data_IF_136712258248
#
_entry.id   IF_136712258248
#
_cell.length_a   1.000
_cell.length_b   1.000
_cell.length_c   1.000
_cell.angle_alpha   90.00
_cell.angle_beta   90.00
_cell.angle_gamma   90.00
#
_symmetry.space_group_name_H-M   'P 1'
#
loop_
_entity.id
_entity.type
_entity.pdbx_description
1 polymer ?
#
# COMPACT_ATOMS: atom_id res chain seq x y z
N UNK A 1 25.38 -38.92 35.20
CA UNK A 1 24.88 -39.64 34.15
C UNK A 1 23.76 -38.43 33.59
N UNK A 2 24.41 -37.31 32.57
CA UNK A 2 23.31 -36.48 31.82
C UNK A 2 22.97 -36.97 30.78
N UNK A 3 21.58 -36.82 30.68
CA UNK A 3 20.70 -37.51 29.56
C UNK A 3 20.44 -35.38 29.10
N UNK A 4 20.87 -35.52 27.90
CA UNK A 4 20.42 -34.32 26.57
C UNK A 4 18.82 -34.89 26.31
N UNK A 5 18.21 -33.84 26.36
CA UNK A 5 16.72 -33.65 25.68
C UNK A 5 17.26 -32.85 24.63
N UNK A 6 17.09 -33.23 23.02
CA UNK A 6 16.77 -32.87 22.33
C UNK A 6 15.57 -32.04 21.85
N UNK A 7 14.83 -31.20 21.62
CA UNK A 7 13.73 -30.55 21.83
C UNK A 7 13.68 -30.60 19.85
N UNK A 8 12.87 -31.79 19.26
CA UNK A 8 12.80 -31.48 17.86
C UNK A 8 11.89 -30.65 17.98
N UNK A 9 12.28 -29.79 16.70
CA UNK A 9 11.39 -28.50 16.18
C UNK A 9 10.61 -29.14 15.16
N UNK A 10 9.43 -29.26 15.71
CA UNK A 10 8.04 -29.68 14.91
C UNK A 10 7.99 -28.85 13.56
N UNK A 11 8.09 -29.25 12.00
CA UNK A 11 7.79 -28.45 11.03
C UNK A 11 6.48 -27.40 11.08
N UNK A 12 7.01 -26.58 11.15
CA UNK A 12 5.44 -25.56 10.92
C UNK A 12 4.94 -25.27 9.52
N UNK A 13 4.25 -26.64 9.86
CA UNK A 13 3.18 -27.47 8.95
C UNK A 13 1.70 -27.16 8.64
N UNK A 14 1.76 -26.00 9.90
CA UNK A 14 0.07 -25.60 10.30
C UNK A 14 -0.58 -24.77 9.01
N UNK A 15 0.40 -23.95 8.14
CA UNK A 15 0.39 -22.67 7.41
C UNK A 15 0.41 -23.35 5.92
N UNK A 16 -0.67 -23.13 5.23
CA UNK A 16 -0.35 -23.61 3.80
C UNK A 16 0.62 -22.65 3.43
N UNK A 17 1.01 -22.70 1.84
CA UNK A 17 2.15 -22.47 1.32
C UNK A 17 2.00 -20.32 1.32
N UNK A 18 3.24 -20.11 2.02
CA UNK A 18 3.32 -18.80 2.42
C UNK A 18 3.67 -17.95 0.95
N UNK A 19 2.42 -17.06 0.10
CA UNK A 19 2.71 -16.31 -0.97
C UNK A 19 3.29 -15.11 -0.52
N UNK A 20 4.33 -14.89 -1.87
CA UNK A 20 4.60 -13.73 -1.53
C UNK A 20 3.57 -12.43 -2.39
N UNK A 21 3.01 -11.38 -1.63
CA UNK A 21 2.08 -10.42 -2.93
C UNK A 21 2.72 -9.39 -2.60
N UNK A 22 2.28 -8.32 -3.66
CA UNK A 22 2.74 -6.91 -3.70
C UNK A 22 1.92 -6.15 -4.50
N UNK A 23 1.29 -5.44 -4.15
CA UNK A 23 0.90 -4.16 -4.56
C UNK A 23 1.99 -2.74 -4.90
N UNK A 24 2.04 -2.09 -6.26
CA UNK A 24 2.87 -1.09 -6.58
C UNK A 24 2.27 -0.47 -7.59
N UNK A 25 2.51 0.86 -7.10
CA UNK A 25 1.70 2.23 -7.54
C UNK A 25 2.67 2.91 -7.87
N UNK A 26 2.64 3.86 -9.10
CA UNK A 26 3.20 4.90 -9.07
C UNK A 26 2.80 6.23 -9.92
N UNK A 27 2.50 7.16 -9.53
CA UNK A 27 1.52 8.30 -10.30
C UNK A 27 2.78 9.03 -10.62
N UNK A 28 2.15 9.83 -11.86
CA UNK A 28 3.44 10.47 -12.81
C UNK A 28 2.25 11.99 -12.84
N UNK A 29 1.17 11.76 -13.62
CA UNK A 29 0.33 12.60 -14.37
C UNK A 29 -0.89 13.88 -13.98
N UNK A 30 -0.60 13.98 -12.35
CA UNK A 30 -1.16 14.85 -11.49
C UNK A 30 -2.00 15.64 -12.49
N UNK A 31 -3.09 16.15 -12.09
CA UNK A 31 -4.11 16.61 -13.15
C UNK A 31 -4.24 18.59 -12.38
N UNK A 32 -4.48 18.55 -10.81
CA UNK A 32 -4.33 19.63 -10.16
C UNK A 32 -2.87 19.98 -9.62
N UNK A 33 -1.96 19.10 -9.72
CA UNK A 33 -0.51 19.33 -8.86
C UNK A 33 0.92 19.10 -9.98
N UNK A 34 2.02 19.79 -9.97
CA UNK A 34 2.89 19.12 -10.78
C UNK A 34 3.12 17.83 -11.00
N UNK A 35 3.36 17.76 -12.07
CA UNK A 35 3.55 15.93 -12.67
C UNK A 35 5.24 16.00 -11.99
N UNK A 36 5.06 14.37 -11.76
CA UNK A 36 6.67 13.73 -11.89
C UNK A 36 6.80 12.85 -12.59
N UNK A 37 8.35 12.97 -12.80
CA UNK A 37 9.52 11.94 -14.10
C UNK A 37 9.21 10.99 -13.68
N UNK A 38 9.29 10.63 -12.74
CA UNK A 38 10.25 9.20 -12.02
C UNK A 38 9.10 8.00 -11.54
N UNK A 39 8.19 8.45 -10.84
CA UNK A 39 7.29 7.15 -10.25
C UNK A 39 6.93 6.41 -10.77
N UNK A 40 6.22 6.30 -12.01
CA UNK A 40 6.00 4.93 -12.46
C UNK A 40 7.28 4.29 -13.36
N UNK A 41 8.36 4.65 -13.42
CA UNK A 41 9.77 4.58 -13.47
C UNK A 41 9.96 3.59 -12.62
N UNK A 42 9.70 3.91 -11.21
CA UNK A 42 10.29 3.47 -9.83
C UNK A 42 9.69 2.10 -9.54
N UNK A 43 7.98 2.09 -10.01
CA UNK A 43 7.54 1.40 -9.45
C UNK A 43 7.73 0.06 -10.91
N UNK A 44 8.44 0.20 -11.77
CA UNK A 44 8.16 -0.60 -12.67
C UNK A 44 9.78 -1.48 -12.27
N UNK A 45 11.22 -0.94 -11.94
CA UNK A 45 12.28 -0.75 -11.63
C UNK A 45 12.17 -1.86 -10.37
N UNK A 46 11.13 -1.55 -9.49
CA UNK A 46 10.91 -2.28 -8.65
C UNK A 46 10.18 -3.83 -8.35
N UNK A 47 9.35 -3.73 -9.39
CA UNK A 47 8.35 -5.15 -9.70
C UNK A 47 9.12 -5.99 -10.17
N UNK A 48 10.63 -5.99 -11.03
CA UNK A 48 11.56 -6.69 -11.64
C UNK A 48 12.14 -7.67 -10.07
N UNK A 49 13.12 -7.11 -9.40
CA UNK A 49 13.69 -7.51 -8.35
C UNK A 49 12.48 -8.59 -7.37
N UNK A 50 11.32 -7.60 -7.36
CA UNK A 50 10.46 -8.51 -6.42
C UNK A 50 9.92 -9.30 -6.93
N UNK A 51 9.72 -9.47 -8.54
CA UNK A 51 9.03 -10.83 -9.21
C UNK A 51 9.85 -11.68 -9.18
N UNK A 52 11.43 -11.33 -9.26
CA UNK A 52 12.81 -12.21 -9.27
C UNK A 52 12.93 -13.17 -7.70
N UNK A 53 12.18 -13.04 -6.36
CA UNK A 53 12.22 -13.25 -4.83
C UNK A 53 10.79 -13.93 -5.13
N UNK A 54 10.19 -14.04 -6.34
CA UNK A 54 8.80 -14.86 -5.77
C UNK A 54 7.64 -14.12 -5.42
N UNK A 55 7.63 -12.73 -5.62
CA UNK A 55 6.37 -11.96 -4.98
C UNK A 55 5.49 -11.71 -6.79
N UNK A 56 4.19 -12.14 -6.67
CA UNK A 56 3.46 -11.90 -7.20
C UNK A 56 3.01 -10.46 -7.15
N UNK A 57 3.28 -10.14 -8.11
CA UNK A 57 3.14 -7.92 -8.47
C UNK A 57 1.66 -8.14 -8.85
N UNK A 58 0.70 -7.47 -8.28
CA UNK A 58 -0.10 -6.56 -8.99
C UNK A 58 0.20 -5.02 -8.90
N UNK A 59 0.98 -5.16 -10.58
CA UNK A 59 1.46 -3.66 -11.06
C UNK A 59 0.15 -3.07 -11.10
N UNK A 60 -0.23 -1.79 -10.98
CA UNK A 60 -0.96 -1.20 -11.14
C UNK A 60 -0.57 0.20 -11.60
N UNK A 61 0.28 0.37 -12.83
CA UNK A 61 0.90 1.00 -13.55
C UNK A 61 -0.20 2.07 -14.62
N UNK A 62 -1.48 1.81 -14.28
CA UNK A 62 -2.35 1.95 -15.14
C UNK A 62 -3.71 2.31 -14.05
N UNK A 63 -3.29 2.51 -12.66
CA UNK A 63 -4.28 2.88 -11.69
C UNK A 63 -4.14 4.15 -10.93
N UNK A 64 -4.82 5.32 -11.50
CA UNK A 64 -3.76 6.53 -11.61
C UNK A 64 -5.15 7.75 -11.25
N UNK A 65 -6.24 7.57 -10.91
CA UNK A 65 -7.36 8.35 -10.17
C UNK A 65 -7.85 7.80 -8.79
N UNK A 66 -8.26 8.42 -8.00
CA UNK A 66 -8.92 8.18 -7.09
C UNK A 66 -9.72 6.83 -7.06
N UNK A 67 -10.68 6.74 -7.72
CA UNK A 67 -11.76 5.30 -7.94
C UNK A 67 -11.07 4.57 -8.32
N UNK A 68 -9.67 4.38 -8.91
CA UNK A 68 -9.15 3.61 -9.56
C UNK A 68 -8.02 3.08 -8.05
N UNK A 69 -7.01 3.76 -7.69
CA UNK A 69 -6.27 3.24 -7.13
C UNK A 69 -6.65 2.83 -5.84
N UNK A 70 -8.45 3.29 -5.09
CA UNK A 70 -8.72 2.49 -4.10
C UNK A 70 -9.72 1.36 -4.71
N UNK A 71 -10.01 0.99 -5.58
CA UNK A 71 -10.51 -0.06 -5.91
C UNK A 71 -9.14 -0.78 -6.16
N UNK A 72 -7.89 -0.55 -6.19
CA UNK A 72 -6.91 -1.67 -6.15
C UNK A 72 -6.61 -1.98 -4.96
N UNK A 73 -6.48 -1.08 -4.17
CA UNK A 73 -6.17 -1.13 -2.66
C UNK A 73 -6.96 -2.40 -1.92
N UNK A 74 -8.20 -2.42 -2.22
CA UNK A 74 -9.91 -3.19 -1.99
C UNK A 74 -9.47 -4.31 -2.70
N UNK A 75 -9.17 -4.71 -3.75
CA UNK A 75 -8.86 -5.83 -4.79
C UNK A 75 -7.41 -6.70 -4.01
N UNK A 76 -6.49 -6.30 -3.53
CA UNK A 76 -5.28 -6.52 -3.56
C UNK A 76 -5.39 -6.61 -1.82
N UNK A 77 -6.30 -5.98 -1.04
CA UNK A 77 -6.54 -6.45 0.52
C UNK A 77 -7.39 -7.61 0.19
N UNK A 78 -8.03 -7.50 -0.54
CA UNK A 78 -9.03 -8.79 -0.49
C UNK A 78 -8.75 -10.07 -0.68
N UNK A 79 -7.69 -10.36 -1.39
CA UNK A 79 -6.29 -11.15 -2.43
C UNK A 79 -5.80 -11.85 -1.51
N UNK A 80 -4.99 -11.01 0.17
CA UNK A 80 -5.05 -11.71 1.06
C UNK A 80 -5.28 -12.34 1.69
N UNK A 81 -4.78 -13.87 2.47
CA UNK A 81 -4.95 -14.78 3.06
C UNK A 81 -3.85 -15.10 4.18
N UNK A 82 -4.36 -15.55 5.52
CA UNK A 82 -3.51 -15.86 6.93
C UNK A 82 -1.85 -16.48 6.23
N UNK A 83 -0.97 -15.86 6.78
CA UNK A 83 0.34 -16.40 6.54
C UNK A 83 0.73 -15.64 5.19
N UNK A 84 0.00 -14.92 4.24
CA UNK A 84 0.95 -14.16 3.17
C UNK A 84 1.72 -13.78 3.76
N UNK A 85 3.18 -12.81 3.14
CA UNK A 85 3.82 -11.97 2.99
C UNK A 85 3.40 -11.08 1.93
N UNK A 86 3.19 -9.72 2.68
CA UNK A 86 2.75 -8.40 1.86
C UNK A 86 3.72 -7.44 1.83
N UNK A 87 3.53 -7.32 0.59
CA UNK A 87 4.31 -5.66 0.46
C UNK A 87 3.35 -4.59 -0.60
N UNK A 88 3.27 -3.05 -0.02
CA UNK A 88 2.39 -2.48 -0.46
C UNK A 88 3.98 -1.48 -0.93
N UNK A 89 4.02 -0.96 -1.89
CA UNK A 89 4.78 0.43 -2.53
C UNK A 89 3.71 1.49 -3.35
N UNK A 90 4.08 2.61 -2.75
CA UNK A 90 3.39 3.83 -3.16
C UNK A 90 4.97 4.63 -3.61
N UNK A 91 4.85 5.14 -5.25
CA UNK A 91 5.45 6.29 -5.69
C UNK A 91 4.76 7.56 -5.98
N UNK A 92 4.47 8.63 -5.54
CA UNK A 92 3.57 9.79 -6.07
C UNK A 92 3.79 10.98 -5.16
N UNK A 93 3.26 11.98 -5.00
CA UNK A 93 2.45 13.08 -4.01
C UNK A 93 1.89 12.48 -3.06
N UNK A 94 1.96 12.95 -1.78
CA UNK A 94 1.44 12.31 -0.89
C UNK A 94 1.34 13.89 0.11
N UNK A 95 0.24 13.41 1.34
CA UNK A 95 0.30 14.90 2.37
C UNK A 95 0.00 14.01 3.49
N UNK A 96 0.55 14.31 4.39
CA UNK A 96 0.57 14.66 6.05
C UNK A 96 -0.42 15.45 6.72
N UNK A 97 -1.84 14.80 7.17
CA UNK A 97 -2.52 15.53 8.40
C UNK A 97 -3.12 14.99 9.40
N UNK A 98 -3.35 15.55 10.28
CA UNK A 98 -3.11 15.08 11.85
C UNK A 98 -2.85 13.61 12.41
N UNK A 99 -1.11 13.40 11.72
CA UNK A 99 -0.07 12.68 11.78
C UNK A 99 -0.42 11.45 11.15
N UNK A 100 -1.54 11.65 10.11
CA UNK A 100 -1.97 10.41 9.26
C UNK A 100 -1.09 10.65 7.93
N UNK A 101 -1.01 9.74 6.88
CA UNK A 101 -0.06 10.00 6.07
C UNK A 101 -1.41 9.55 4.87
N UNK A 102 -0.98 10.38 3.93
CA UNK A 102 -2.29 10.41 2.89
C UNK A 102 -1.98 10.01 1.18
N UNK A 103 -2.01 9.31 0.43
CA UNK A 103 -1.37 9.24 -0.92
C UNK A 103 -2.82 9.58 -1.42
N UNK A 104 -2.06 10.89 -2.57
CA UNK A 104 -2.91 11.36 -3.30
C UNK A 104 -2.76 11.20 -4.74
N UNK A 105 -4.16 10.71 -5.64
CA UNK A 105 -4.27 9.98 -6.65
C UNK A 105 -4.21 11.53 -7.89
N UNK A 106 -4.24 10.95 -8.76
CA UNK A 106 -4.13 12.28 -10.10
C UNK A 106 -4.62 13.21 -10.09
N UNK A 107 -6.12 12.83 -10.19
CA UNK A 107 -7.35 13.91 -10.03
C UNK A 107 -7.85 14.36 -8.61
N UNK A 108 -6.51 14.05 -7.33
CA UNK A 108 -6.78 15.10 -6.04
C UNK A 108 -6.78 15.98 -6.24
N UNK A 109 -7.99 16.82 -5.77
CA UNK A 109 -8.06 18.24 -6.09
C UNK A 109 -6.89 19.05 -5.61
N UNK A 110 -7.07 20.52 -5.42
CA UNK A 110 -6.32 21.68 -4.99
C UNK A 110 -6.97 22.16 -3.71
N UNK A 111 -5.97 22.04 -2.45
CA UNK A 111 -6.77 22.37 -1.01
C UNK A 111 -7.48 23.72 -1.02
N UNK A 112 -8.13 24.03 -0.32
CA UNK A 112 -8.18 25.49 -0.33
C UNK A 112 -7.32 26.38 0.56
N UNK A 113 -6.69 27.58 0.55
CA UNK A 113 -6.11 28.17 1.34
C UNK A 113 -6.49 27.90 2.26
N UNK A 114 -5.31 27.64 3.83
CA UNK A 114 -5.09 27.38 5.03
C UNK A 114 -5.70 28.34 6.54
N UNK A 115 -7.28 28.31 6.67
CA UNK A 115 -7.47 28.68 7.66
C UNK A 115 -8.75 27.75 8.42
N UNK A 116 -8.85 28.55 9.88
CA UNK A 116 -9.67 27.24 10.47
C UNK A 116 -11.07 26.80 10.20
N UNK A 117 -11.60 27.87 9.90
CA UNK A 117 -13.02 27.38 8.57
C UNK A 117 -12.74 26.09 7.66
N UNK A 118 -11.22 25.88 7.30
CA UNK A 118 -11.52 24.79 6.31
C UNK A 118 -10.91 23.61 6.60
N UNK A 119 -10.32 23.50 8.07
CA UNK A 119 -9.83 22.34 8.29
C UNK A 119 -11.00 21.00 8.32
N UNK A 120 -12.51 21.26 8.60
CA UNK A 120 -13.20 20.50 8.42
C UNK A 120 -13.17 19.96 6.51
N UNK A 121 -13.61 21.16 6.02
CA UNK A 121 -12.98 20.70 4.37
C UNK A 121 -12.61 20.02 3.87
N UNK A 122 -10.99 20.22 4.80
CA UNK A 122 -9.70 19.76 3.95
C UNK A 122 -10.01 17.97 4.73
N UNK A 123 -10.32 17.90 5.94
CA UNK A 123 -10.40 16.68 6.03
C UNK A 123 -11.21 15.65 5.70
N UNK A 124 -12.65 16.26 5.17
CA UNK A 124 -12.99 15.53 4.28
C UNK A 124 -13.04 15.71 2.86
N UNK A 125 -12.12 16.35 2.21
CA UNK A 125 -11.38 16.34 0.96
C UNK A 125 -10.35 14.60 1.20
N UNK A 126 -9.84 14.96 2.17
CA UNK A 126 -9.00 13.41 2.36
C UNK A 126 -9.40 12.42 2.50
N UNK A 127 -10.48 11.98 3.39
CA UNK A 127 -11.23 11.18 3.54
C UNK A 127 -11.94 10.83 2.38
N UNK A 128 -12.43 11.55 1.07
CA UNK A 128 -13.45 10.97 0.07
C UNK A 128 -12.36 11.60 -0.97
N UNK A 129 -11.25 11.12 -1.26
CA UNK A 129 -10.36 11.97 -2.41
C UNK A 129 -9.00 11.73 -2.28
N UNK A 130 -8.42 11.01 -0.85
CA UNK A 130 -7.09 10.33 -0.89
C UNK A 130 -7.06 9.30 -0.21
N UNK A 131 -6.44 8.35 -0.75
CA UNK A 131 -6.30 6.96 0.33
C UNK A 131 -5.08 6.99 1.36
N UNK A 132 -5.61 6.72 3.11
CA UNK A 132 -4.82 6.52 3.60
C UNK A 132 -4.08 5.94 3.85
N UNK A 133 -2.71 5.73 3.65
CA UNK A 133 -2.24 4.56 3.95
C UNK A 133 -1.94 3.73 5.29
N UNK A 134 -2.70 4.90 6.28
CA UNK A 134 -2.60 4.10 7.76
C UNK A 134 -4.15 3.12 7.93
N UNK A 135 -4.75 3.15 7.10
CA UNK A 135 -5.94 1.79 7.04
C UNK A 135 -5.21 1.08 6.35
N UNK A 136 -4.60 0.87 5.20
CA UNK A 136 -4.01 0.27 4.21
C UNK A 136 -2.85 -0.47 5.39
N UNK A 137 -1.96 0.09 6.28
CA UNK A 137 -0.96 -0.92 6.99
C UNK A 137 -1.72 -1.27 8.25
N UNK A 138 -2.85 -0.87 8.74
CA UNK A 138 -3.77 -1.62 9.67
C UNK A 138 -4.52 -2.61 9.22
N UNK A 139 -4.85 -2.18 7.51
CA UNK A 139 -5.50 -3.85 6.51
C UNK A 139 -4.30 -4.87 6.85
N UNK A 140 -3.33 -4.37 6.82
CA UNK A 140 -2.05 -5.36 6.07
C UNK A 140 -1.71 -5.94 7.77
N UNK A 141 -1.80 -5.39 8.93
CA UNK A 141 -1.45 -5.86 10.25
C UNK A 141 -2.14 -6.86 10.60
N UNK A 142 -3.41 -6.43 10.79
CA UNK A 142 -5.18 -7.44 11.06
C UNK A 142 -4.98 -8.74 10.78
N UNK A 143 -4.34 -9.13 9.02
CA UNK A 143 -4.00 -10.32 8.55
C UNK A 143 -3.47 -11.27 8.60
N UNK A 144 -2.37 -10.79 9.74
CA UNK A 144 -1.05 -11.59 10.28
C UNK A 144 -1.59 -12.66 10.94
N UNK A 145 -0.82 -13.57 10.41
CA UNK A 145 -0.65 -15.40 11.03
C UNK A 145 -0.73 -15.26 12.29
N UNK A 146 -1.73 -15.58 13.62
CA UNK A 146 -1.21 -16.44 14.70
C UNK A 146 -0.78 -17.81 14.36
#
# INVERSE_FOLDING_TARGET
MLFSMAAEATPDAAFGPRRRLALVIGINDYENYSKLTNPKNDAEKLSSPLQSIGFIIDSSSLAETYAEVNRKVLDFELSIKPNDVVLFYFAGHGIQWEDQNYLMPKDFPKFPEINEADLKEIAGILKMKAVNAQDILNTLSDRKPY
#
